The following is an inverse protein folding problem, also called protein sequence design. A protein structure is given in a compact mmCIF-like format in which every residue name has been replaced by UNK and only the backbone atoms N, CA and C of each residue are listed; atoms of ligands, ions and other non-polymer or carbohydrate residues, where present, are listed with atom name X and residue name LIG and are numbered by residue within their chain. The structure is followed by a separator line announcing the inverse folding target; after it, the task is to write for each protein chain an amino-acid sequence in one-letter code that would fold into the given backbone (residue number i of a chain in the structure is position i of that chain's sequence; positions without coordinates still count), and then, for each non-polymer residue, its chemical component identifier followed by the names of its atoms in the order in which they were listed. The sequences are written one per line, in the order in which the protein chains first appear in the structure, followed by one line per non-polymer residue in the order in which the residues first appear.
data_IF_067026270514
#
_entry.id   IF_067026270514
#
_cell.length_a   1.000
_cell.length_b   1.000
_cell.length_c   1.000
_cell.angle_alpha   90.00
_cell.angle_beta   90.00
_cell.angle_gamma   90.00
#
_symmetry.space_group_name_H-M   'P 1'
#
loop_
_entity.id
_entity.type
_entity.pdbx_description
1 polymer ?
#
# COMPACT_ATOMS: atom_id res chain seq x y z
N UNK A 1 41.09 -7.33 -4.07
CA UNK A 1 40.02 -6.97 -4.36
C UNK A 1 39.81 -7.94 -4.89
N UNK A 2 40.15 -9.56 -5.30
CA UNK A 2 39.54 -10.26 -5.88
C UNK A 2 38.56 -11.66 -5.16
N UNK A 3 39.08 -11.64 -4.14
CA UNK A 3 38.31 -12.77 -3.11
C UNK A 3 37.05 -12.00 -3.19
N UNK A 4 37.00 -10.90 -2.55
CA UNK A 4 35.79 -10.10 -2.14
C UNK A 4 34.40 -9.66 -3.57
N UNK A 5 35.01 -10.31 -4.65
CA UNK A 5 34.13 -10.76 -6.20
C UNK A 5 33.61 -12.07 -6.14
N UNK A 6 34.87 -13.15 -5.70
CA UNK A 6 34.03 -14.41 -5.36
C UNK A 6 33.70 -14.67 -4.26
N UNK A 7 33.49 -13.89 -2.97
CA UNK A 7 33.09 -14.20 -1.99
C UNK A 7 30.76 -13.65 -2.19
N UNK A 8 31.11 -11.85 -2.81
CA UNK A 8 29.93 -11.86 -3.47
C UNK A 8 29.12 -12.55 -4.29
N UNK A 9 29.46 -13.18 -5.40
CA UNK A 9 29.02 -14.25 -6.90
C UNK A 9 28.59 -15.69 -5.81
N UNK A 10 29.49 -15.99 -4.65
CA UNK A 10 29.52 -17.33 -4.09
C UNK A 10 27.94 -16.83 -3.37
N UNK A 11 27.96 -15.83 -2.78
CA UNK A 11 26.31 -15.20 -2.10
C UNK A 11 25.68 -15.16 -2.42
N UNK A 12 25.48 -14.73 -4.02
CA UNK A 12 24.40 -14.23 -4.99
C UNK A 12 24.08 -15.93 -5.42
N UNK A 13 24.57 -17.24 -6.04
CA UNK A 13 24.73 -18.71 -6.29
C UNK A 13 23.90 -19.14 -5.07
N UNK A 14 24.51 -18.89 -4.03
CA UNK A 14 23.82 -19.56 -2.87
C UNK A 14 21.99 -19.29 -2.85
N UNK A 15 22.61 -17.84 -2.80
CA UNK A 15 20.89 -16.98 -2.27
C UNK A 15 19.56 -17.78 -3.74
N UNK A 16 20.44 -17.75 -4.94
CA UNK A 16 19.74 -17.81 -5.72
C UNK A 16 19.27 -19.75 -5.92
N UNK A 17 20.14 -20.54 -5.42
CA UNK A 17 20.03 -22.19 -5.00
C UNK A 17 18.66 -22.23 -3.65
N UNK A 18 19.03 -21.42 -3.09
CA UNK A 18 18.17 -21.54 -1.85
C UNK A 18 16.61 -21.30 -2.33
N UNK A 19 16.84 -20.13 -3.26
CA UNK A 19 15.07 -19.21 -3.91
C UNK A 19 14.61 -20.59 -4.57
N UNK A 20 15.03 -21.51 -5.26
CA UNK A 20 15.37 -22.87 -6.44
C UNK A 20 14.75 -23.82 -5.17
N UNK A 21 15.46 -23.83 -4.20
CA UNK A 21 15.29 -25.31 -4.03
C UNK A 21 13.82 -24.95 -3.11
N UNK A 22 13.34 -23.56 -2.16
CA UNK A 22 12.48 -23.02 -1.76
C UNK A 22 10.98 -23.13 -2.75
N UNK A 23 11.03 -23.30 -3.77
CA UNK A 23 10.13 -23.48 -5.21
C UNK A 23 9.56 -21.54 -5.20
N UNK A 24 9.94 -20.62 -4.15
CA UNK A 24 10.10 -19.59 -4.52
C UNK A 24 10.35 -18.80 -5.47
N UNK A 25 10.79 -19.62 -6.55
CA UNK A 25 11.48 -18.99 -7.65
C UNK A 25 10.18 -18.43 -8.70
N UNK A 26 8.95 -19.16 -8.33
CA UNK A 26 7.53 -18.17 -9.06
C UNK A 26 7.52 -17.23 -7.84
N UNK A 27 7.92 -16.33 -8.67
CA UNK A 27 6.97 -14.72 -8.44
C UNK A 27 5.57 -15.02 -8.96
N UNK A 28 4.63 -15.87 -7.83
CA UNK A 28 3.07 -16.33 -8.52
C UNK A 28 2.22 -15.61 -7.68
N UNK A 29 2.68 -14.32 -7.27
CA UNK A 29 1.83 -13.26 -7.06
C UNK A 29 1.12 -13.23 -8.17
N UNK A 30 -0.67 -13.51 -8.59
CA UNK A 30 -0.71 -12.73 -9.52
C UNK A 30 -0.67 -11.55 -9.51
N UNK A 31 0.35 -11.00 -10.70
CA UNK A 31 0.29 -9.60 -10.38
C UNK A 31 -1.00 -8.52 -10.99
N UNK A 32 -1.62 -7.89 -10.11
CA UNK A 32 -2.76 -7.00 -10.50
C UNK A 32 -2.77 -6.42 -11.91
N UNK A 33 -1.49 -6.18 -12.36
CA UNK A 33 -0.78 -5.58 -13.35
C UNK A 33 -1.68 -6.38 -14.81
N UNK A 34 -1.89 -7.46 -15.28
CA UNK A 34 -2.41 -8.08 -16.27
C UNK A 34 -4.14 -7.68 -16.23
N UNK A 35 -4.60 -7.21 -15.29
CA UNK A 35 -6.07 -6.54 -15.41
C UNK A 35 -5.38 -4.97 -15.63
N UNK A 36 -5.27 -4.39 -15.07
CA UNK A 36 -4.30 -2.68 -14.86
C UNK A 36 -4.11 -2.75 -16.22
N UNK A 37 -2.61 -3.62 -17.14
CA UNK A 37 -2.34 -2.68 -18.30
C UNK A 37 -3.29 -3.33 -19.37
N UNK A 38 -4.12 -4.11 -19.50
CA UNK A 38 -5.48 -4.20 -20.04
C UNK A 38 -6.45 -3.13 -20.66
N UNK A 39 -6.85 -1.94 -18.63
CA UNK A 39 -7.24 -0.94 -19.15
C UNK A 39 -6.49 -0.05 -19.61
N UNK A 40 -5.20 0.44 -19.33
CA UNK A 40 -4.11 1.26 -19.92
C UNK A 40 -4.49 1.21 -21.42
N UNK A 41 -4.45 0.04 -21.79
CA UNK A 41 -4.26 -0.37 -23.75
C UNK A 41 -5.57 -0.29 -24.15
N UNK A 42 -6.46 -0.50 -23.27
CA UNK A 42 -8.08 -0.76 -23.66
C UNK A 42 -9.14 0.42 -24.33
N UNK A 43 -8.31 1.34 -24.50
CA UNK A 43 -9.09 2.69 -24.47
C UNK A 43 -8.22 2.96 -26.20
N UNK A 44 -8.05 2.26 -27.38
CA UNK A 44 -7.71 2.00 -28.46
C UNK A 44 -8.25 2.73 -29.34
N UNK A 45 -9.81 2.22 -29.14
CA UNK A 45 -10.99 2.01 -29.77
C UNK A 45 -11.78 3.90 -30.10
N UNK A 46 -10.50 4.78 -31.12
CA UNK A 46 -11.65 5.92 -30.73
C UNK A 46 -12.61 6.04 -30.21
N UNK A 47 -12.26 6.39 -29.24
CA UNK A 47 -13.41 7.81 -28.22
C UNK A 47 -13.02 9.10 -28.66
N UNK A 48 -14.30 9.90 -29.43
CA UNK A 48 -13.80 10.85 -30.28
C UNK A 48 -13.51 12.13 -29.21
N UNK A 49 -13.27 11.24 -27.98
CA UNK A 49 -13.14 12.28 -26.67
C UNK A 49 -12.50 11.84 -25.88
N UNK A 50 -11.18 12.13 -25.41
CA UNK A 50 -10.20 11.56 -25.12
C UNK A 50 -10.29 12.31 -23.56
N UNK A 51 -11.01 11.65 -22.52
CA UNK A 51 -11.24 12.15 -21.19
C UNK A 51 -9.97 12.68 -20.63
N UNK A 52 -9.50 13.29 -20.56
CA UNK A 52 -8.60 13.81 -19.83
C UNK A 52 -8.23 13.49 -18.10
N UNK A 53 -7.74 12.89 -17.67
CA UNK A 53 -8.04 12.90 -16.03
C UNK A 53 -6.89 14.12 -15.92
N UNK A 54 -8.05 14.72 -14.51
CA UNK A 54 -7.56 15.70 -13.93
C UNK A 54 -6.63 16.02 -13.43
N UNK A 55 -6.07 14.61 -12.85
CA UNK A 55 -4.80 14.32 -11.51
C UNK A 55 -3.39 14.60 -12.59
N UNK A 56 -3.97 14.09 -14.20
CA UNK A 56 -2.48 13.66 -14.65
C UNK A 56 -2.36 14.96 -15.33
N UNK A 57 -3.20 16.05 -15.78
CA UNK A 57 -3.40 17.22 -16.27
C UNK A 57 -2.51 16.99 -17.81
N UNK A 58 -1.47 17.44 -18.37
CA UNK A 58 -0.68 18.07 -19.35
C UNK A 58 0.07 16.36 -18.98
N UNK A 59 0.40 15.51 -18.25
CA UNK A 59 1.94 14.23 -18.32
C UNK A 59 1.44 13.73 -19.19
N UNK A 60 2.91 13.61 -20.26
CA UNK A 60 3.38 12.45 -21.42
C UNK A 60 2.65 11.38 -21.24
N UNK A 61 1.95 10.47 -21.46
CA UNK A 61 1.66 9.13 -21.60
C UNK A 61 2.61 8.25 -21.91
N UNK A 62 4.03 8.50 -22.42
CA UNK A 62 5.55 7.33 -22.55
C UNK A 62 5.92 7.54 -21.84
N UNK A 63 5.98 9.09 -20.74
CA UNK A 63 7.08 8.92 -19.65
C UNK A 63 7.26 8.11 -18.29
N UNK A 64 7.85 7.17 -18.32
CA UNK A 64 8.00 6.32 -17.28
C UNK A 64 7.54 6.46 -15.93
N UNK A 65 6.65 6.42 -15.00
CA UNK A 65 7.15 6.93 -13.70
C UNK A 65 7.66 5.16 -13.23
N UNK A 66 8.87 5.82 -11.89
CA UNK A 66 9.24 4.27 -11.47
C UNK A 66 8.19 4.03 -10.09
N UNK A 67 7.36 2.93 -9.85
CA UNK A 67 7.04 2.54 -8.30
C UNK A 67 7.93 1.41 -8.16
N UNK A 68 7.71 1.32 -6.52
CA UNK A 68 7.44 0.36 -6.09
C UNK A 68 6.40 -0.77 -5.70
N UNK A 69 6.34 -2.10 -6.14
CA UNK A 69 5.53 -2.93 -6.48
C UNK A 69 4.87 -3.13 -4.78
N UNK A 70 3.77 -2.85 -4.14
CA UNK A 70 3.15 -2.86 -2.83
C UNK A 70 3.50 -4.61 -2.66
N UNK A 71 3.73 -4.48 -1.10
CA UNK A 71 4.11 -5.74 -0.67
C UNK A 71 5.36 -6.69 -0.94
N UNK A 72 6.10 -6.13 -1.78
CA UNK A 72 7.48 -6.72 -2.70
C UNK A 72 8.91 -5.37 -2.57
N UNK A 73 10.05 -6.10 -2.85
CA UNK A 73 11.04 -5.38 -3.42
C UNK A 73 11.41 -4.91 -4.29
N UNK A 74 10.40 -4.67 -5.49
CA UNK A 74 10.46 -4.78 -6.86
C UNK A 74 9.92 -3.46 -7.56
N UNK A 75 10.67 -3.02 -8.29
CA UNK A 75 10.25 -1.62 -8.88
C UNK A 75 9.88 -1.75 -10.52
N UNK A 76 8.85 -0.89 -10.75
CA UNK A 76 7.98 -1.32 -12.14
C UNK A 76 8.34 -0.05 -12.72
N UNK A 77 8.59 0.36 -14.29
CA UNK A 77 8.20 1.62 -14.94
C UNK A 77 6.94 1.24 -15.37
N UNK A 78 5.86 2.13 -15.04
CA UNK A 78 4.90 2.51 -15.45
C UNK A 78 4.11 3.79 -15.69
N UNK A 79 3.22 4.04 -17.21
CA UNK A 79 2.77 5.63 -16.48
C UNK A 79 2.21 5.98 -15.80
N UNK A 80 2.67 7.54 -15.69
CA UNK A 80 1.94 8.23 -14.46
C UNK A 80 0.34 8.06 -14.21
N UNK A 81 -0.75 7.92 -14.71
CA UNK A 81 -1.70 7.63 -14.91
C UNK A 81 -1.99 6.32 -13.98
N UNK A 82 -1.00 5.22 -14.52
CA UNK A 82 -1.55 3.96 -13.50
C UNK A 82 -0.90 4.38 -11.97
N UNK A 83 -0.02 4.97 -11.95
CA UNK A 83 0.91 5.35 -10.64
C UNK A 83 -0.34 6.11 -9.84
N UNK A 84 -0.62 7.42 -9.91
CA UNK A 84 -1.63 8.06 -9.40
C UNK A 84 -2.70 6.81 -9.28
N UNK A 85 -3.43 6.42 -10.32
CA UNK A 85 -4.84 5.95 -10.02
C UNK A 85 -4.95 5.12 -8.90
N UNK A 86 -3.62 3.79 -8.36
CA UNK A 86 -3.54 3.02 -7.68
C UNK A 86 -3.71 3.54 -6.35
N UNK A 87 -2.37 4.99 -6.37
CA UNK A 87 -2.61 5.50 -5.18
C UNK A 87 -3.82 6.38 -4.23
N UNK A 88 -4.28 6.58 -5.43
CA UNK A 88 -5.41 7.51 -5.04
C UNK A 88 -6.76 6.31 -4.36
N UNK A 89 -6.48 5.20 -5.22
CA UNK A 89 -7.09 4.03 -4.53
C UNK A 89 -7.05 3.55 -2.87
N UNK A 90 -5.71 3.26 -3.65
CA UNK A 90 -4.96 2.80 -1.90
C UNK A 90 -5.26 4.06 -1.01
N UNK A 91 -5.27 5.05 -0.92
CA UNK A 91 -5.38 5.95 0.09
C UNK A 91 -6.90 5.96 0.38
N UNK A 92 -7.95 5.85 -0.24
CA UNK A 92 -9.16 5.89 0.12
C UNK A 92 -9.71 4.64 0.58
N UNK A 93 -8.94 3.24 0.65
CA UNK A 93 -8.95 1.96 1.32
C UNK A 93 -8.29 2.47 2.69
N UNK A 94 -7.09 3.27 2.62
CA UNK A 94 -6.73 2.63 3.78
C UNK A 94 -7.37 4.11 4.75
N UNK A 95 -7.88 5.09 4.15
CA UNK A 95 -8.94 5.95 4.85
C UNK A 95 -9.87 5.15 5.57
N UNK A 96 -10.85 4.52 5.19
CA UNK A 96 -11.70 3.40 5.23
C UNK A 96 -11.18 2.68 6.33
N UNK A 97 -10.38 1.68 6.06
CA UNK A 97 -9.66 0.98 7.11
C UNK A 97 -9.13 1.19 8.59
N UNK A 98 -8.58 2.63 8.21
CA UNK A 98 -9.04 3.81 9.85
C UNK A 98 -9.54 3.99 10.13
N UNK A 99 -10.71 4.62 9.43
CA UNK A 99 -12.32 4.49 10.23
C UNK A 99 -12.28 3.02 10.42
N UNK A 100 -12.24 2.13 10.34
CA UNK A 100 -13.08 1.26 10.59
C UNK A 100 -12.53 0.48 12.28
N UNK A 101 -10.62 0.54 12.30
CA UNK A 101 -10.00 0.53 13.08
C UNK A 101 -10.53 1.57 14.35
N UNK A 102 -10.72 2.60 13.98
CA UNK A 102 -10.97 3.70 14.87
C UNK A 102 -12.47 3.11 15.65
N UNK A 103 -13.16 3.01 14.72
CA UNK A 103 -14.81 2.54 15.56
C UNK A 103 -14.74 1.65 16.29
N UNK A 104 -13.96 0.25 15.67
CA UNK A 104 -13.56 -1.24 16.64
C UNK A 104 -13.05 -0.71 18.00
N UNK A 105 -11.92 -0.32 17.90
CA UNK A 105 -11.16 0.37 18.98
C UNK A 105 -12.43 0.71 19.84
N UNK A 106 -12.76 2.29 19.51
CA UNK A 106 -13.88 3.08 20.71
C UNK A 106 -15.10 1.95 21.33
N UNK A 107 -15.66 0.66 20.68
CA UNK A 107 -16.49 0.16 20.94
C UNK A 107 -15.64 -0.82 22.27
N UNK A 108 -14.54 -1.39 21.90
CA UNK A 108 -13.84 -2.49 22.86
C UNK A 108 -13.25 -1.32 23.76
N UNK A 109 -13.12 -0.21 24.07
CA UNK A 109 -12.99 0.63 24.97
C UNK A 109 -13.59 1.17 25.79
N UNK A 110 -14.92 1.25 25.10
CA UNK A 110 -16.13 1.47 26.17
C UNK A 110 -16.78 0.18 27.07
N UNK A 111 -16.13 -1.13 26.46
CA UNK A 111 -16.63 -2.14 26.91
C UNK A 111 -15.60 -2.30 28.17
N UNK A 112 -14.45 -2.03 27.84
CA UNK A 112 -13.42 -2.02 29.03
C UNK A 112 -13.82 -1.07 30.24
N UNK A 113 -14.32 0.09 29.87
CA UNK A 113 -14.89 1.09 30.85
C UNK A 113 -16.14 0.25 31.26
N UNK A 114 -16.69 -0.02 30.91
CA UNK A 114 -17.91 -0.40 31.37
C UNK A 114 -17.74 -1.56 32.21
N UNK A 115 -17.08 -2.77 31.99
CA UNK A 115 -16.59 -3.39 32.78
C UNK A 115 -15.55 -3.44 33.81
N UNK A 116 -15.05 -2.53 33.95
CA UNK A 116 -14.61 -1.98 35.10
C UNK A 116 -13.04 -2.76 35.47
N UNK A 117 -13.07 -4.01 34.61
CA UNK A 117 -11.77 -4.82 34.25
C UNK A 117 -10.35 -4.19 34.75
N UNK A 118 -9.82 -2.43 34.53
CA UNK A 118 -9.01 -1.60 34.25
C UNK A 118 -9.00 -0.49 35.87
N UNK A 119 -10.35 -0.40 36.51
CA UNK A 119 -10.65 0.28 37.60
C UNK A 119 -10.01 0.30 38.56
N UNK A 120 -8.90 -0.41 38.60
CA UNK A 120 -7.76 -0.68 40.05
C UNK A 120 -6.88 -0.39 39.34
N UNK A 121 -6.00 0.10 37.91
CA UNK A 121 -5.39 1.13 37.47
C UNK A 121 -5.26 1.96 36.82
N UNK A 122 -6.20 1.99 36.27
CA UNK A 122 -6.92 3.69 34.93
C UNK A 122 -7.98 3.65 35.50
N UNK A 123 -8.91 5.00 36.06
CA UNK A 123 -10.24 5.09 36.61
C UNK A 123 -10.78 5.47 34.60
N UNK A 124 -11.63 5.02 35.02
CA UNK A 124 -12.79 4.63 34.11
C UNK A 124 -12.89 5.89 33.48
N UNK A 125 -13.30 7.12 33.94
CA UNK A 125 -13.57 8.74 33.36
C UNK A 125 -11.82 8.46 32.28
N UNK A 126 -10.61 8.00 32.63
CA UNK A 126 -9.70 8.41 31.79
C UNK A 126 -10.19 7.68 30.06
N UNK A 127 -10.50 6.00 30.68
CA UNK A 127 -10.86 5.28 29.34
C UNK A 127 -11.82 6.01 28.65
N UNK A 128 -12.71 6.88 29.02
CA UNK A 128 -13.98 7.06 28.45
C UNK A 128 -13.24 8.32 27.65
N UNK A 129 -12.71 9.00 28.32
CA UNK A 129 -11.91 10.01 27.67
C UNK A 129 -11.36 9.90 26.01
N UNK A 130 -10.55 9.01 26.46
CA UNK A 130 -10.24 8.03 24.56
C UNK A 130 -11.27 7.96 23.55
N UNK A 131 -12.46 7.75 24.20
CA UNK A 131 -13.01 7.57 22.92
C UNK A 131 -13.60 9.01 22.39
N UNK A 132 -14.15 10.11 23.57
CA UNK A 132 -14.21 11.45 22.84
C UNK A 132 -13.44 12.13 22.41
N UNK A 133 -12.19 11.59 22.63
CA UNK A 133 -10.75 12.45 21.60
C UNK A 133 -10.93 12.59 20.28
N UNK A 134 -11.40 14.04 19.99
CA UNK A 134 -11.24 14.38 18.45
C UNK A 134 -9.83 14.48 17.95
N UNK A 135 -9.29 14.16 16.92
CA UNK A 135 -7.93 14.82 16.42
C UNK A 135 -8.42 16.16 16.41
N UNK A 136 -7.89 17.24 16.80
CA UNK A 136 -7.86 18.30 16.48
C UNK A 136 -7.43 18.61 15.09
N UNK A 137 -7.90 19.17 13.92
CA UNK A 137 -7.12 19.33 12.65
C UNK A 137 -5.91 20.39 13.09
N UNK A 138 -4.86 19.75 12.27
CA UNK A 138 -3.49 20.60 12.17
C UNK A 138 -4.14 22.32 11.37
N UNK A 139 -4.25 22.82 12.04
CA UNK A 139 -4.21 24.52 11.97
C UNK A 139 -2.62 24.46 10.42
N UNK A 140 -2.58 24.37 9.32
CA UNK A 140 -1.88 24.73 8.25
C UNK A 140 -1.87 26.10 7.91
#
# INVERSE_FOLDING_TARGET
MVENDRERNANREALTALRKKAKTTKTRIPSPFNSMMKDAHGSSTKALVQEVCSTCGSHDSTEPTWMMLPGTDIFAAVPFHVVHTMLEKHEKRMEFESKKLQSLLKEKTLLLSELGALADSVPPSVIRSLITLKDKPSVQ
#
